data_IF_303117511141
#
_entry.id   IF_303117511141
#
_cell.length_a   1.000
_cell.length_b   1.000
_cell.length_c   1.000
_cell.angle_alpha   90.00
_cell.angle_beta   90.00
_cell.angle_gamma   90.00
#
_symmetry.space_group_name_H-M   'P 1'
#
loop_
_entity.id
_entity.type
_entity.pdbx_description
1 polymer ?
#
# COMPACT_ATOMS: atom_id res chain seq x y z
N UNK A 1 -7.28 -0.48 -9.85
CA UNK A 1 -6.52 0.66 -9.87
C UNK A 1 -4.91 0.39 -10.19
N UNK A 2 -4.67 0.79 -11.13
CA UNK A 2 -3.30 0.32 -12.22
C UNK A 2 -2.04 1.11 -11.29
N UNK A 3 -0.61 0.21 -11.05
CA UNK A 3 0.12 0.99 -10.51
C UNK A 3 0.64 1.34 -10.96
N UNK A 4 0.71 1.96 -12.17
CA UNK A 4 1.29 3.19 -12.99
C UNK A 4 1.39 4.22 -12.23
N UNK A 5 0.02 4.51 -11.80
CA UNK A 5 -0.81 6.00 -10.63
C UNK A 5 -0.29 6.20 -9.68
N UNK A 6 0.49 4.71 -9.08
CA UNK A 6 0.98 4.77 -7.45
C UNK A 6 2.30 4.31 -7.34
N UNK A 7 3.00 3.99 -8.30
CA UNK A 7 4.14 3.17 -8.01
C UNK A 7 5.18 4.98 -7.84
N UNK A 8 6.21 5.14 -7.10
CA UNK A 8 7.34 5.79 -7.15
C UNK A 8 8.04 5.53 -8.67
N UNK A 9 8.87 6.48 -8.97
CA UNK A 9 9.25 6.66 -10.44
C UNK A 9 10.34 6.87 -10.39
N UNK A 10 10.97 7.70 -9.57
CA UNK A 10 12.04 8.14 -9.26
C UNK A 10 13.25 7.42 -8.41
N UNK A 11 13.61 5.90 -9.38
CA UNK A 11 13.98 4.87 -8.31
C UNK A 11 15.44 5.12 -8.04
N UNK A 12 15.92 5.06 -6.83
CA UNK A 12 16.83 5.09 -6.13
C UNK A 12 17.47 3.28 -6.83
N UNK A 13 18.57 3.49 -7.39
CA UNK A 13 19.24 2.11 -7.87
C UNK A 13 20.88 1.50 -7.59
N UNK A 14 21.61 0.73 -7.58
CA UNK A 14 22.45 -0.34 -7.34
C UNK A 14 22.92 -0.67 -8.08
N UNK A 15 23.82 -0.88 -9.05
CA UNK A 15 24.65 -1.61 -9.80
C UNK A 15 25.49 -2.74 -8.93
N UNK A 16 25.80 -4.00 -9.43
CA UNK A 16 26.21 -5.36 -8.27
C UNK A 16 27.47 -4.56 -8.00
N UNK A 17 28.19 -4.14 -8.23
CA UNK A 17 29.81 -3.47 -7.81
C UNK A 17 29.58 -2.45 -6.82
N UNK A 18 28.42 -2.35 -6.63
CA UNK A 18 27.96 -1.11 -5.29
C UNK A 18 28.05 -1.14 -4.56
N UNK A 19 29.14 -0.54 -3.31
CA UNK A 19 29.36 -1.43 -2.18
C UNK A 19 28.28 -1.02 -1.18
N UNK A 20 28.30 -2.13 -0.20
CA UNK A 20 27.42 -2.27 1.09
C UNK A 20 27.15 -0.58 1.57
N UNK A 21 28.23 -0.71 2.21
CA UNK A 21 28.65 0.67 2.30
C UNK A 21 27.44 1.81 2.15
N UNK A 22 27.34 2.09 0.75
CA UNK A 22 27.03 3.05 -0.33
C UNK A 22 25.62 2.59 -0.76
N UNK A 23 25.17 1.29 -0.47
CA UNK A 23 23.61 1.23 -0.34
C UNK A 23 22.92 1.75 0.45
N UNK A 24 24.10 1.29 2.08
CA UNK A 24 23.09 1.59 3.15
C UNK A 24 23.29 2.88 3.20
N UNK A 25 23.88 4.29 2.34
CA UNK A 25 24.23 5.30 2.68
C UNK A 25 22.92 6.14 1.75
N UNK A 26 22.30 5.38 0.87
CA UNK A 26 21.34 5.96 -0.16
C UNK A 26 20.13 5.48 0.84
N UNK A 27 19.80 3.96 1.44
CA UNK A 27 18.84 4.13 2.25
C UNK A 27 18.13 5.00 3.14
N UNK A 28 19.61 5.69 3.79
CA UNK A 28 19.56 6.86 4.63
C UNK A 28 18.71 8.34 4.11
N UNK A 29 19.76 8.26 3.11
CA UNK A 29 19.70 9.66 2.61
C UNK A 29 18.36 9.91 2.19
N UNK A 30 17.65 8.58 1.21
CA UNK A 30 16.45 8.92 0.62
C UNK A 30 15.15 8.40 1.72
N UNK A 31 15.91 8.17 2.39
CA UNK A 31 15.05 7.93 3.47
C UNK A 31 14.01 6.24 3.14
N UNK A 32 14.51 5.20 2.54
CA UNK A 32 14.26 4.07 1.44
C UNK A 32 14.86 3.03 2.11
N UNK A 33 13.90 1.54 2.31
CA UNK A 33 14.37 0.40 2.94
C UNK A 33 14.50 -0.81 1.85
N UNK A 34 14.53 -0.03 0.32
CA UNK A 34 15.10 -1.29 -1.06
C UNK A 34 15.36 -0.11 -1.84
N UNK A 35 16.29 -1.46 -2.14
CA UNK A 35 17.34 -0.75 -3.79
C UNK A 35 17.42 -1.62 -4.12
N UNK A 36 16.43 -1.53 -5.50
CA UNK A 36 16.63 -2.40 -6.80
C UNK A 36 18.29 -2.15 -7.72
N UNK A 37 18.75 -3.54 -7.74
CA UNK A 37 20.29 -3.57 -8.27
C UNK A 37 19.50 -3.90 -10.01
N UNK A 38 20.44 -3.08 -10.38
CA UNK A 38 20.06 -3.10 -12.38
C UNK A 38 21.63 -3.44 -12.86
N UNK A 39 21.50 -4.10 -14.19
CA UNK A 39 22.56 -4.38 -15.27
C UNK A 39 22.61 -3.18 -16.21
N UNK A 40 23.65 -2.61 -16.65
CA UNK A 40 24.30 -1.61 -17.37
C UNK A 40 22.92 -1.43 -18.80
N UNK A 41 22.23 -2.59 -18.65
CA UNK A 41 20.83 -2.22 -19.64
C UNK A 41 19.49 -1.94 -19.14
N UNK A 42 19.50 -1.77 -17.72
CA UNK A 42 18.82 -1.49 -16.62
C UNK A 42 17.64 -2.41 -16.58
N UNK A 43 18.09 -3.58 -16.98
CA UNK A 43 16.98 -4.74 -16.22
C UNK A 43 17.06 -4.74 -14.48
N UNK A 44 16.02 -5.16 -14.35
CA UNK A 44 16.18 -5.51 -12.81
C UNK A 44 16.85 -7.13 -12.31
N UNK A 45 18.26 -7.01 -11.75
CA UNK A 45 18.80 -8.34 -11.67
C UNK A 45 19.28 -8.53 -9.86
N UNK A 46 18.48 -7.80 -8.63
CA UNK A 46 18.45 -8.12 -7.92
C UNK A 46 17.40 -6.57 -6.93
N UNK A 47 17.54 -7.03 -5.60
CA UNK A 47 17.08 -6.21 -4.99
C UNK A 47 17.26 -6.35 -3.48
N UNK A 48 17.69 -5.28 -2.70
CA UNK A 48 18.47 -5.06 -1.47
C UNK A 48 17.51 -4.36 -0.61
N UNK A 49 16.95 -4.94 0.35
CA UNK A 49 16.59 -4.38 1.42
C UNK A 49 17.26 -4.08 2.73
N UNK A 50 16.66 -2.94 3.78
CA UNK A 50 17.32 -2.86 4.68
C UNK A 50 17.73 -4.23 5.99
N UNK A 51 17.02 -5.13 6.02
CA UNK A 51 17.36 -6.17 6.24
C UNK A 51 18.71 -6.98 5.78
N UNK A 52 18.52 -7.30 4.41
CA UNK A 52 19.62 -7.96 3.96
C UNK A 52 20.95 -7.05 4.31
N UNK A 53 21.28 -5.63 4.47
CA UNK A 53 22.26 -4.97 4.60
C UNK A 53 22.37 -4.74 6.27
N UNK A 54 21.63 -5.22 7.19
CA UNK A 54 21.21 -5.54 8.70
C UNK A 54 22.34 -6.80 8.66
N UNK A 55 21.61 -7.89 8.41
CA UNK A 55 22.40 -9.43 8.41
C UNK A 55 23.45 -9.50 7.66
N UNK A 56 24.26 -8.63 6.31
CA UNK A 56 25.39 -8.69 5.92
C UNK A 56 26.42 -7.83 7.15
N UNK A 57 25.65 -6.96 8.04
CA UNK A 57 26.86 -5.99 8.80
C UNK A 57 27.21 -6.98 10.31
N UNK A 58 28.10 -6.58 10.61
CA UNK A 58 28.93 -7.28 11.88
C UNK A 58 28.00 -6.70 12.85
N UNK A 59 27.74 -7.69 13.83
CA UNK A 59 26.79 -7.63 15.12
C UNK A 59 27.69 -6.10 16.26
N UNK A 60 26.58 -5.45 16.46
CA UNK A 60 26.95 -4.40 17.86
C UNK A 60 27.75 -5.11 18.35
N UNK A 61 28.01 -6.35 18.84
CA UNK A 61 28.95 -7.01 19.82
C UNK A 61 30.37 -6.95 19.16
N UNK A 62 30.66 -6.88 18.05
CA UNK A 62 32.11 -7.04 17.51
C UNK A 62 32.98 -6.09 18.26
N UNK A 63 34.11 -6.71 17.95
CA UNK A 63 35.81 -5.64 19.01
C UNK A 63 35.82 -4.82 17.98
N UNK A 64 35.56 -4.76 16.80
CA UNK A 64 36.23 -4.03 15.31
C UNK A 64 35.77 -2.57 15.75
N UNK A 65 36.79 -1.57 14.89
CA UNK A 65 36.89 -0.62 15.41
C UNK A 65 36.39 -0.03 14.65
N UNK A 66 35.74 1.24 14.16
CA UNK A 66 35.10 2.04 13.31
C UNK A 66 35.80 2.26 12.14
N UNK A 67 37.11 2.02 11.51
CA UNK A 67 37.73 2.06 10.48
C UNK A 67 37.60 0.83 10.00
N UNK A 68 38.22 -0.59 10.67
CA UNK A 68 37.54 -1.66 10.36
C UNK A 68 36.33 -1.93 9.51
N UNK A 69 34.84 -1.62 10.53
CA UNK A 69 33.83 -2.08 9.80
C UNK A 69 33.47 -1.03 8.78
N UNK A 70 34.54 -0.02 8.34
CA UNK A 70 34.21 0.91 7.40
C UNK A 70 34.43 0.68 6.21
N UNK A 71 35.84 -0.20 6.47
CA UNK A 71 36.67 -1.21 5.37
C UNK A 71 35.52 -2.59 4.79
N UNK A 72 35.34 -3.02 6.23
CA UNK A 72 34.43 -4.20 5.96
C UNK A 72 33.11 -3.72 5.10
N UNK A 73 32.49 -3.01 5.62
CA UNK A 73 31.20 -2.85 4.39
C UNK A 73 31.73 -1.50 3.18
N UNK A 74 32.41 -1.98 3.04
CA UNK A 74 33.13 -1.01 1.74
C UNK A 74 33.79 -2.22 0.86
N UNK A 75 34.31 -3.86 0.84
CA UNK A 75 34.53 -4.50 0.59
C UNK A 75 33.43 -5.41 -0.08
N UNK A 76 32.21 -5.71 0.67
CA UNK A 76 31.22 -6.16 0.53
C UNK A 76 30.34 -5.31 -0.56
N UNK A 77 30.20 -6.21 -1.52
CA UNK A 77 29.21 -5.86 -2.99
C UNK A 77 27.82 -5.70 -2.63
N UNK A 78 27.03 -5.13 -3.58
CA UNK A 78 25.65 -5.21 -3.74
C UNK A 78 25.07 -6.75 -4.15
N UNK A 79 26.02 -7.20 -5.15
CA UNK A 79 25.65 -8.73 -5.21
C UNK A 79 25.96 -9.87 -4.36
N UNK A 80 26.72 -9.33 -3.36
CA UNK A 80 27.07 -10.60 -2.50
C UNK A 80 25.89 -10.36 -1.53
N UNK A 81 24.78 -9.45 -1.45
CA UNK A 81 23.54 -9.34 -0.58
C UNK A 81 22.26 -9.47 -0.95
N UNK A 82 22.37 -9.40 -2.69
CA UNK A 82 21.14 -9.41 -2.92
C UNK A 82 19.99 -10.35 -2.71
N UNK A 83 19.24 -9.99 -2.92
CA UNK A 83 18.19 -11.26 -3.60
C UNK A 83 18.28 -11.20 -4.93
N UNK A 84 18.64 -12.55 -5.49
CA UNK A 84 18.46 -12.10 -7.16
C UNK A 84 16.99 -12.60 -7.66
N UNK A 85 17.13 -12.74 -9.28
CA UNK A 85 16.42 -12.07 -9.94
C UNK A 85 14.90 -12.28 -9.04
N UNK A 86 14.57 -10.97 -8.62
CA UNK A 86 13.25 -10.77 -7.61
C UNK A 86 12.41 -11.07 -8.82
N UNK A 87 10.85 -11.52 -7.84
CA UNK A 87 9.73 -11.23 -8.36
C UNK A 87 9.38 -9.61 -8.52
N UNK A 88 9.22 -9.27 -9.46
CA UNK A 88 8.86 -8.19 -10.44
C UNK A 88 7.28 -7.83 -11.05
N UNK A 89 6.53 -7.02 -11.37
CA UNK A 89 5.55 -6.59 -11.89
C UNK A 89 5.55 -5.21 -12.85
N UNK A 90 4.64 -5.67 -13.65
CA UNK A 90 4.32 -5.10 -15.03
C UNK A 90 3.26 -3.51 -14.56
N UNK A 91 4.09 -2.75 -15.07
CA UNK A 91 3.56 -1.16 -14.99
C UNK A 91 1.59 -1.05 -14.73
N UNK A 92 1.21 -1.63 -15.94
CA UNK A 92 -0.25 -2.29 -16.04
C UNK A 92 -0.85 -3.15 -14.91
N UNK A 93 0.14 -3.72 -13.97
CA UNK A 93 -0.78 -4.58 -13.29
C UNK A 93 -1.72 -4.19 -12.18
N UNK A 94 -2.63 -4.66 -11.59
CA UNK A 94 -3.46 -3.63 -10.63
C UNK A 94 -2.83 -3.69 -9.25
N UNK A 95 -3.23 -2.68 -8.18
CA UNK A 95 -2.75 -2.58 -6.98
C UNK A 95 -2.84 -3.61 -5.81
N UNK A 96 -4.24 -4.23 -6.54
CA UNK A 96 -5.06 -6.08 -5.65
C UNK A 96 -3.89 -6.69 -5.91
N UNK A 97 -3.61 -7.05 -7.42
CA UNK A 97 -3.06 -8.18 -7.90
C UNK A 97 -1.52 -7.84 -6.98
N UNK A 98 -0.96 -6.70 -6.95
CA UNK A 98 0.61 -6.07 -6.25
C UNK A 98 0.06 -6.69 -4.58
N UNK A 99 -0.92 -5.98 -4.28
CA UNK A 99 -0.91 -6.43 -2.89
C UNK A 99 -1.10 -7.99 -2.44
N UNK A 100 -1.93 -8.99 -3.13
CA UNK A 100 -1.44 -10.01 -3.36
C UNK A 100 -0.69 -10.55 -3.23
N UNK A 101 0.43 -10.73 -3.97
CA UNK A 101 1.83 -10.99 -4.26
C UNK A 101 2.64 -10.48 -2.92
N UNK A 102 2.54 -9.36 -2.24
CA UNK A 102 3.07 -9.07 -0.96
C UNK A 102 3.03 -9.83 0.05
N UNK A 103 1.31 -10.36 0.03
CA UNK A 103 0.70 -10.99 1.62
C UNK A 103 1.67 -12.42 1.28
N UNK A 104 1.33 -12.93 -0.12
CA UNK A 104 1.33 -14.24 -0.23
C UNK A 104 3.34 -15.01 -0.49
N UNK A 105 3.73 -14.03 -0.75
CA UNK A 105 5.51 -14.12 -0.73
C UNK A 105 6.04 -13.55 0.42
N UNK A 106 5.94 -12.95 1.61
CA UNK A 106 5.91 -12.05 3.09
C UNK A 106 7.11 -11.39 2.65
N UNK A 107 7.07 -10.83 1.49
CA UNK A 107 7.91 -9.41 0.89
C UNK A 107 7.49 -8.24 0.93
N UNK A 108 8.12 -7.09 0.87
CA UNK A 108 7.19 -5.53 1.85
C UNK A 108 7.78 -4.66 0.24
N UNK A 109 8.08 -5.19 -0.88
CA UNK A 109 7.47 -4.38 -2.31
C UNK A 109 8.48 -4.91 -3.36
N UNK A 110 8.29 -4.33 -4.73
CA UNK A 110 8.98 -5.17 -5.88
C UNK A 110 8.78 -4.15 -6.70
N UNK A 111 10.11 -4.11 -7.57
CA UNK A 111 10.31 -3.72 -8.55
C UNK A 111 8.94 -4.04 -9.70
N UNK A 112 8.97 -2.23 -10.84
CA UNK A 112 8.06 -2.58 -11.61
C UNK A 112 8.86 -2.03 -13.20
N UNK A 113 8.26 -3.18 -13.63
CA UNK A 113 8.94 -3.14 -15.15
C UNK A 113 8.53 -2.76 -16.19
N UNK A 114 8.54 -2.35 -16.91
CA UNK A 114 7.90 -2.38 -18.32
C UNK A 114 7.63 -3.49 -19.08
N UNK A 115 7.25 -3.39 -20.83
CA UNK A 115 7.17 -4.45 -21.47
C UNK A 115 8.22 -5.02 -22.00
N UNK A 116 9.37 -4.07 -22.17
CA UNK A 116 10.80 -4.73 -22.13
C UNK A 116 11.87 -5.14 -21.13
N UNK A 117 10.63 -5.38 -20.00
CA UNK A 117 11.82 -5.63 -18.60
C UNK A 117 12.50 -4.59 -17.63
N UNK A 118 12.73 -3.22 -18.18
CA UNK A 118 13.33 -2.03 -17.98
C UNK A 118 13.01 -1.84 -16.84
N UNK A 119 13.66 -1.40 -15.61
CA UNK A 119 12.62 -0.63 -14.07
C UNK A 119 12.26 0.82 -14.55
N UNK A 120 11.14 0.31 -14.24
CA UNK A 120 9.95 2.09 -14.34
C UNK A 120 9.64 2.50 -13.21
N UNK A 121 9.59 1.81 -12.23
CA UNK A 121 9.19 1.96 -10.92
C UNK A 121 9.41 1.37 -9.79
N UNK A 122 9.01 1.48 -8.21
CA UNK A 122 9.36 0.95 -7.91
C UNK A 122 7.83 0.79 -6.26
N UNK A 123 6.91 -0.17 -6.20
CA UNK A 123 5.96 -0.23 -5.08
C UNK A 123 6.23 -0.95 -4.32
N UNK A 124 5.77 -0.56 -3.18
CA UNK A 124 5.87 -1.01 -1.65
C UNK A 124 4.42 -1.31 -0.79
N UNK A 125 4.62 -2.42 0.52
CA UNK A 125 3.53 -2.33 1.31
C UNK A 125 3.31 -0.84 1.86
N UNK A 126 4.09 0.23 1.99
CA UNK A 126 3.95 1.70 2.63
C UNK A 126 3.24 2.06 1.54
N UNK A 127 3.11 2.05 0.04
CA UNK A 127 2.82 2.51 -1.29
C UNK A 127 1.24 2.22 -1.05
N UNK A 128 0.93 1.00 -0.47
CA UNK A 128 -0.56 0.13 -0.40
C UNK A 128 -1.00 1.16 0.46
N UNK A 129 -0.96 1.10 1.86
CA UNK A 129 -1.36 1.92 2.87
C UNK A 129 -1.65 3.06 2.55
N UNK A 130 -0.74 3.84 1.58
CA UNK A 130 -0.73 5.11 1.25
C UNK A 130 -2.54 5.42 0.27
N UNK A 131 -2.16 4.59 -1.06
CA UNK A 131 -3.48 3.62 -1.35
C UNK A 131 -4.70 3.53 -0.91
N UNK A 132 -4.48 2.69 0.11
CA UNK A 132 -6.30 3.07 1.04
C UNK A 132 -6.81 3.95 1.62
N UNK A 133 -5.64 4.62 2.58
CA UNK A 133 -6.07 5.93 2.81
C UNK A 133 -6.50 6.95 1.84
N UNK A 134 -5.75 7.36 0.59
CA UNK A 134 -6.50 7.58 0.05
C UNK A 134 -7.63 7.59 -1.01
N UNK A 135 -7.96 6.24 -1.25
CA UNK A 135 -9.30 5.64 -1.88
C UNK A 135 -10.49 5.50 -0.63
N UNK A 136 -10.00 5.48 0.56
CA UNK A 136 -11.33 5.31 1.40
C UNK A 136 -11.14 6.66 1.46
N UNK A 137 -10.68 7.77 1.10
CA UNK A 137 -11.42 9.07 2.17
C UNK A 137 -11.19 9.60 3.28
N UNK A 138 -10.68 8.63 3.59
CA UNK A 138 -10.67 9.16 5.62
C UNK A 138 -10.03 10.53 5.59
N UNK A 139 -8.82 11.18 4.71
CA UNK A 139 -8.73 12.41 4.98
C UNK A 139 -9.81 13.32 5.01
N UNK A 140 -10.90 13.00 4.28
CA UNK A 140 -12.03 14.43 3.63
C UNK A 140 -12.68 14.59 4.90
N UNK A 141 -13.09 13.41 5.83
CA UNK A 141 -13.52 13.23 7.27
C UNK A 141 -15.28 12.20 7.03
N UNK A 142 -16.09 12.60 7.36
CA UNK A 142 -17.61 12.53 7.25
C UNK A 142 -17.96 11.35 8.58
N UNK A 143 -18.88 10.76 7.49
CA UNK A 143 -19.71 9.42 8.17
C UNK A 143 -19.59 8.78 7.21
N UNK A 144 -18.69 7.53 8.01
CA UNK A 144 -18.43 5.87 7.88
C UNK A 144 -19.26 5.37 8.18
N UNK A 145 -20.23 4.42 7.28
CA UNK A 145 -21.12 3.63 7.49
C UNK A 145 -20.80 2.15 7.14
N UNK A 146 -21.33 0.86 7.65
CA UNK A 146 -21.15 -0.45 7.66
C UNK A 146 -22.99 -0.94 7.09
N UNK A 147 -22.99 -1.66 6.28
CA UNK A 147 -24.97 -1.88 6.03
C UNK A 147 -24.44 -3.40 5.42
N UNK A 148 -25.47 -4.51 5.92
CA UNK A 148 -25.16 -6.11 5.63
C UNK A 148 -26.12 -5.57 5.05
N UNK A 149 -26.41 -6.33 3.20
CA UNK A 149 -27.19 -7.07 2.41
C UNK A 149 -27.48 -8.08 1.90
N UNK A 150 -28.57 -9.03 1.72
CA UNK A 150 -28.58 -10.23 0.88
C UNK A 150 -27.76 -9.94 -0.75
N UNK A 151 -26.92 -10.90 -0.97
CA UNK A 151 -26.24 -10.56 -2.29
C UNK A 151 -27.52 -10.33 -3.49
N UNK A 152 -26.92 -9.59 -4.39
CA UNK A 152 -28.21 -9.58 -5.55
C UNK A 152 -28.16 -8.54 -6.61
N UNK A 153 -28.64 -8.64 -7.74
CA UNK A 153 -28.58 -7.49 -8.43
C UNK A 153 -29.32 -5.92 -7.87
N UNK A 154 -28.88 -4.84 -8.13
CA UNK A 154 -29.79 -3.43 -7.71
C UNK A 154 -29.98 -3.10 -6.18
N UNK A 155 -29.50 -4.32 -5.06
CA UNK A 155 -30.02 -4.53 -3.79
C UNK A 155 -29.39 -2.95 -3.15
N UNK A 156 -28.24 -2.46 -3.93
CA UNK A 156 -27.95 -1.11 -3.14
C UNK A 156 -28.68 0.22 -3.96
N UNK A 157 -29.72 -0.30 -4.45
CA UNK A 157 -30.31 0.92 -5.40
C UNK A 157 -31.11 2.27 -4.22
N UNK A 158 -31.99 1.20 -3.58
CA UNK A 158 -32.74 1.87 -2.00
C UNK A 158 -31.65 2.87 -1.80
N UNK A 159 -30.31 2.60 -0.61
CA UNK A 159 -29.47 2.83 -0.40
C UNK A 159 -28.82 4.05 -1.35
N UNK A 160 -28.57 4.17 -2.27
CA UNK A 160 -28.33 5.60 -2.98
C UNK A 160 -29.48 6.34 -3.18
N UNK A 161 -30.93 5.93 -3.39
CA UNK A 161 -31.78 6.81 -3.62
C UNK A 161 -31.45 7.48 -1.92
N UNK A 162 -31.80 7.12 -0.71
CA UNK A 162 -31.66 7.51 0.09
C UNK A 162 -30.81 8.60 0.55
N UNK A 163 -29.62 7.97 0.24
CA UNK A 163 -28.41 8.81 -0.05
C UNK A 163 -28.26 10.27 -0.49
N UNK A 164 -29.19 9.86 -1.98
CA UNK A 164 -29.41 10.79 -2.94
C UNK A 164 -30.76 12.03 -2.53
N UNK A 165 -31.63 11.31 -1.63
CA UNK A 165 -32.96 12.45 -0.88
C UNK A 165 -32.41 13.32 0.19
N UNK A 166 -31.11 12.69 0.77
CA UNK A 166 -30.73 13.34 1.66
C UNK A 166 -28.92 14.41 1.60
N UNK A 167 -29.53 14.33 -0.03
CA UNK A 167 -28.22 15.10 -0.89
C UNK A 167 -26.92 15.04 -0.11
N UNK A 168 -26.38 13.14 0.16
CA UNK A 168 -25.58 13.08 0.74
C UNK A 168 -24.16 12.36 0.17
N UNK A 169 -23.41 12.96 -0.44
CA UNK A 169 -22.15 13.09 -1.15
C UNK A 169 -21.55 11.82 -0.66
N UNK A 170 -21.36 10.68 -1.67
CA UNK A 170 -20.48 9.34 -1.63
C UNK A 170 -19.24 10.17 -2.08
N UNK A 171 -18.28 9.57 -0.88
CA UNK A 171 -16.74 9.55 -0.87
C UNK A 171 -16.41 8.95 -1.52
N UNK A 172 -16.25 7.57 -0.90
CA UNK A 172 -15.97 6.05 -0.90
C UNK A 172 -17.21 4.86 -1.16
N UNK A 173 -16.67 3.71 -1.37
CA UNK A 173 -17.49 2.75 -1.02
C UNK A 173 -16.69 1.34 -1.44
N UNK A 174 -16.35 0.33 -0.78
CA UNK A 174 -15.82 -0.70 -0.20
C UNK A 174 -17.21 -2.11 -0.25
N UNK A 175 -16.54 -3.07 -1.08
CA UNK A 175 -17.65 -4.10 -0.91
C UNK A 175 -17.30 -5.60 0.19
N UNK A 176 -17.38 -6.55 0.47
CA UNK A 176 -16.65 -7.44 0.89
C UNK A 176 -17.69 -8.65 1.22
N UNK A 177 -17.59 -9.96 1.26
CA UNK A 177 -17.50 -10.62 1.66
C UNK A 177 -18.62 -10.33 3.29
N UNK A 178 -19.60 -11.15 3.67
CA UNK A 178 -20.33 -10.69 5.05
C UNK A 178 -20.09 -12.28 5.52
N UNK A 179 -19.28 -11.56 7.20
CA UNK A 179 -19.78 -12.70 8.02
C UNK A 179 -20.73 -13.18 8.81
N UNK A 180 -21.66 -13.22 8.23
CA UNK A 180 -23.35 -12.99 8.55
C UNK A 180 -23.85 -14.42 8.03
N UNK A 181 -23.54 -14.56 6.74
CA UNK A 181 -23.58 -15.78 5.98
C UNK A 181 -23.12 -15.55 4.42
N UNK A 182 -23.12 -16.89 3.86
CA UNK A 182 -22.43 -16.79 2.56
C UNK A 182 -23.39 -15.57 1.49
N UNK A 183 -24.70 -15.61 1.85
CA UNK A 183 -25.63 -15.21 0.49
C UNK A 183 -25.81 -13.66 1.34
N UNK A 184 -24.61 -13.17 2.23
CA UNK A 184 -24.89 -11.45 2.63
C UNK A 184 -23.38 -11.05 2.14
N UNK A 185 -23.32 -9.37 2.35
CA UNK A 185 -22.12 -8.78 1.17
C UNK A 185 -22.56 -7.80 2.55
N UNK A 186 -21.09 -6.97 2.93
CA UNK A 186 -21.30 -6.01 3.76
C UNK A 186 -20.99 -4.93 2.59
N UNK A 187 -21.15 -3.76 2.94
CA UNK A 187 -21.23 -2.35 2.26
C UNK A 187 -20.48 -1.28 3.20
N UNK A 188 -18.97 -0.99 2.96
CA UNK A 188 -18.53 0.31 3.81
C UNK A 188 -18.40 1.31 2.91
N UNK A 189 -19.52 2.45 3.21
CA UNK A 189 -19.30 3.39 2.81
C UNK A 189 -18.91 4.65 3.60
N UNK A 190 -18.29 6.02 2.91
CA UNK A 190 -17.99 7.14 3.34
C UNK A 190 -18.73 7.95 2.49
N UNK A 191 -19.54 9.19 3.23
CA UNK A 191 -20.31 9.92 2.90
C UNK A 191 -19.28 11.35 3.19
N UNK A 192 -19.68 12.55 2.51
CA UNK A 192 -19.08 14.11 3.31
C UNK A 192 -19.60 14.27 4.29
N UNK A 193 -18.40 15.15 4.89
CA UNK A 193 -19.46 16.03 5.96
C UNK A 193 -20.58 16.70 5.46
N UNK A 194 -21.47 16.53 6.43
CA UNK A 194 -22.71 17.37 6.15
C UNK A 194 -23.62 17.88 7.39
N UNK A 195 -24.44 18.70 7.39
CA UNK A 195 -25.25 19.72 8.92
C UNK A 195 -25.72 18.19 9.26
N UNK A 196 -25.18 18.37 10.32
CA UNK A 196 -25.70 17.26 11.90
C UNK A 196 -26.68 16.81 12.17
N UNK A 197 -27.98 17.77 12.15
CA UNK A 197 -29.39 17.38 11.65
C UNK A 197 -29.61 16.40 10.80
N UNK A 198 -29.18 16.67 9.25
CA UNK A 198 -29.36 15.99 8.17
C UNK A 198 -28.86 14.58 8.15
N UNK A 199 -27.09 14.81 8.70
CA UNK A 199 -26.68 13.64 8.91
C UNK A 199 -26.94 12.00 9.97
N UNK A 200 -28.00 12.89 11.21
CA UNK A 200 -28.62 12.01 12.21
C UNK A 200 -29.62 11.60 11.52
N UNK A 201 -30.82 12.84 10.68
CA UNK A 201 -31.95 12.15 9.91
C UNK A 201 -31.55 10.45 9.24
N UNK A 202 -30.59 11.13 8.20
CA UNK A 202 -29.70 9.69 7.52
C UNK A 202 -29.75 8.69 7.90
N UNK A 203 -28.55 9.00 8.89
CA UNK A 203 -28.42 7.66 9.99
C UNK A 203 -29.91 6.82 10.06
N UNK A 204 -30.32 7.20 11.06
CA UNK A 204 -31.64 7.00 11.48
C UNK A 204 -32.63 6.53 10.36
N UNK A 205 -32.79 6.83 9.25
CA UNK A 205 -33.46 6.06 7.92
C UNK A 205 -32.82 5.08 7.60
N UNK A 206 -31.24 5.02 7.35
CA UNK A 206 -30.40 3.82 7.13
C UNK A 206 -30.78 2.53 7.82
N UNK A 207 -30.66 3.45 9.67
CA UNK A 207 -30.98 1.94 10.15
C UNK A 207 -32.64 1.83 10.48
N UNK A 208 -33.27 2.38 9.98
CA UNK A 208 -34.83 1.56 10.01
C UNK A 208 -34.94 1.41 9.07
N UNK A 209 -34.43 0.64 7.75
CA UNK A 209 -34.72 0.35 6.60
C UNK A 209 -33.64 -0.87 6.09
N UNK A 210 -32.39 -0.80 7.06
CA UNK A 210 -31.08 -1.52 6.26
C UNK A 210 -30.25 -2.44 7.54
N UNK A 211 -29.97 -3.73 7.28
CA UNK A 211 -29.10 -4.06 8.60
C UNK A 211 -27.91 -3.16 8.87
N UNK A 212 -27.84 -2.11 9.02
CA UNK A 212 -26.86 -1.27 9.60
C UNK A 212 -25.85 -2.05 10.79
N UNK A 213 -24.90 -2.47 10.58
CA UNK A 213 -23.79 -2.95 11.65
C UNK A 213 -23.08 -2.18 12.52
N UNK A 214 -22.65 -0.54 11.86
CA UNK A 214 -22.27 0.26 12.66
C UNK A 214 -21.94 1.85 11.68
N UNK A 215 -22.35 2.93 12.38
CA UNK A 215 -21.76 4.03 11.72
C UNK A 215 -20.94 4.86 12.83
N UNK A 216 -19.73 5.47 12.33
CA UNK A 216 -18.79 6.14 12.95
C UNK A 216 -18.37 7.80 12.21
N UNK A 217 -18.02 8.55 13.13
CA UNK A 217 -18.13 10.13 12.34
C UNK A 217 -15.69 10.17 13.33
N UNK A 218 -15.76 10.54 11.60
CA UNK A 218 -14.25 10.95 11.56
C UNK A 218 -14.07 12.54 11.67
N UNK A 219 -12.93 12.89 12.68
CA UNK A 219 -12.66 14.16 12.46
C UNK A 219 -11.17 13.69 12.34
N UNK A 220 -10.75 14.24 11.20
CA UNK A 220 -9.20 14.22 10.49
C UNK A 220 -8.12 14.90 11.40
N UNK A 221 -8.80 15.84 12.27
CA UNK A 221 -7.88 16.74 13.23
C UNK A 221 -7.17 15.33 14.39
N UNK A 222 -7.85 14.64 14.86
CA UNK A 222 -7.50 14.14 15.80
C UNK A 222 -6.60 12.77 16.01
N UNK A 223 -6.18 13.11 14.76
CA UNK A 223 -4.89 11.79 15.16
C UNK A 223 -2.98 12.71 14.69
#
# INVERSE_FOLDING_TARGET
MQIRDWMTTDVVTATPETSMLKVSKMMKEYNIRRVPVVDPSHHVIGIISDRDVKDASPSKATTLDMHELYYLLSEVKARDIMTPNPVTVNLRDTVERVALLILERGIGGLPVVDDDGLLVGIITDHDLFKILVEVSGVRKGGVQMAVAFRDGVGVLLPLFDLLRAHNASLVSMLTADSRLGPDMREVYLRISPMERSEENRLIEEVRARFHMLYWVRENVHEV
#
